data_IF_074359379818
#
_entry.id   IF_074359379818
#
_cell.length_a   1.000
_cell.length_b   1.000
_cell.length_c   1.000
_cell.angle_alpha   90.00
_cell.angle_beta   90.00
_cell.angle_gamma   90.00
#
_symmetry.space_group_name_H-M   'P 1'
#
loop_
_entity.id
_entity.type
_entity.pdbx_description
1 polymer ?
#
# COMPACT_ATOMS: atom_id res chain seq x y z
N UNK A 1 -5.75 -7.68 0.61
CA UNK A 1 -4.82 -7.02 -0.46
C UNK A 1 -3.50 -7.36 -0.39
N UNK A 2 -2.81 -8.19 0.61
CA UNK A 2 -1.76 -8.91 0.81
C UNK A 2 -1.80 -10.67 0.30
N UNK A 3 -3.34 -10.68 -0.10
CA UNK A 3 -3.08 -12.14 -0.89
C UNK A 3 -2.87 -12.13 -2.36
N UNK A 4 -3.43 -11.02 -2.86
CA UNK A 4 -2.87 -10.88 -4.20
C UNK A 4 -1.83 -10.53 -4.76
N UNK A 5 -0.80 -10.11 -4.09
CA UNK A 5 0.58 -9.83 -4.54
C UNK A 5 1.09 -11.23 -4.09
N UNK A 6 0.59 -12.68 -3.64
CA UNK A 6 1.09 -13.44 -3.81
C UNK A 6 1.38 -14.10 -5.24
N UNK A 7 0.28 -13.94 -6.00
CA UNK A 7 0.38 -14.50 -7.49
C UNK A 7 1.62 -13.85 -7.89
N UNK A 8 1.07 -12.44 -8.28
CA UNK A 8 2.51 -11.73 -9.05
C UNK A 8 3.86 -11.93 -8.98
N UNK A 9 4.47 -12.57 -7.12
CA UNK A 9 5.45 -12.74 -6.69
C UNK A 9 5.83 -14.10 -7.29
N UNK A 10 4.51 -15.25 -7.27
CA UNK A 10 4.99 -16.32 -7.41
C UNK A 10 5.60 -16.90 -8.90
N UNK A 11 5.01 -16.07 -9.80
CA UNK A 11 5.38 -15.68 -11.23
C UNK A 11 6.31 -15.46 -11.37
N UNK A 12 7.05 -14.47 -10.89
CA UNK A 12 8.34 -13.64 -10.87
C UNK A 12 9.04 -14.49 -10.26
N UNK A 13 9.23 -15.53 -8.96
CA UNK A 13 9.89 -16.53 -8.47
C UNK A 13 10.06 -17.61 -9.75
N UNK A 14 9.01 -18.17 -10.15
CA UNK A 14 8.92 -19.21 -10.87
C UNK A 14 9.95 -19.00 -12.21
N UNK A 15 9.50 -18.04 -13.10
CA UNK A 15 9.93 -17.42 -13.82
C UNK A 15 11.50 -17.67 -13.81
N UNK A 16 12.08 -16.68 -13.06
CA UNK A 16 13.42 -16.90 -12.81
C UNK A 16 13.97 -18.54 -12.79
N UNK A 17 13.67 -19.12 -11.53
CA UNK A 17 13.76 -20.43 -11.14
C UNK A 17 13.70 -21.18 -12.66
N UNK A 18 12.80 -21.33 -13.37
CA UNK A 18 12.81 -21.96 -14.80
C UNK A 18 14.01 -21.08 -15.78
N UNK A 19 14.29 -20.07 -15.76
CA UNK A 19 14.85 -19.40 -17.12
C UNK A 19 16.52 -19.85 -16.35
N UNK A 20 16.96 -19.22 -15.45
CA UNK A 20 18.08 -19.90 -14.18
C UNK A 20 18.50 -21.52 -14.62
N UNK A 21 17.74 -22.53 -14.33
CA UNK A 21 17.59 -23.54 -14.78
C UNK A 21 17.88 -24.06 -16.06
N UNK A 22 17.04 -23.59 -16.58
CA UNK A 22 17.44 -24.13 -18.10
C UNK A 22 18.54 -23.67 -18.90
N UNK A 23 19.11 -22.53 -18.09
CA UNK A 23 20.83 -22.25 -18.81
C UNK A 23 21.68 -22.78 -17.77
N UNK A 24 21.49 -23.14 -16.46
CA UNK A 24 22.33 -24.23 -15.76
C UNK A 24 22.39 -25.98 -16.17
N UNK A 25 21.02 -26.15 -17.53
CA UNK A 25 21.34 -27.61 -18.13
C UNK A 25 21.54 -27.76 -19.43
N UNK A 26 21.85 -26.41 -20.26
CA UNK A 26 21.83 -26.16 -21.52
C UNK A 26 23.53 -25.95 -21.78
N UNK A 27 24.19 -27.04 -22.23
CA UNK A 27 25.57 -26.49 -22.57
C UNK A 27 25.96 -25.24 -23.82
N UNK A 28 26.89 -24.79 -23.10
CA UNK A 28 27.35 -23.55 -24.42
C UNK A 28 28.13 -24.13 -25.11
N UNK A 29 29.29 -23.18 -25.77
CA UNK A 29 30.26 -23.85 -27.09
C UNK A 29 31.06 -22.61 -26.66
N UNK A 30 32.62 -23.47 -26.78
CA UNK A 30 33.74 -22.23 -26.47
C UNK A 30 34.28 -21.43 -28.03
N UNK A 31 35.39 -20.92 -28.03
CA UNK A 31 35.58 -20.09 -28.77
C UNK A 31 36.10 -20.77 -30.27
N UNK A 32 36.12 -22.28 -30.30
CA UNK A 32 36.23 -23.01 -31.24
C UNK A 32 35.16 -23.83 -32.31
N UNK A 33 33.67 -23.40 -31.47
CA UNK A 33 32.45 -24.27 -31.62
C UNK A 33 32.24 -25.63 -30.89
N UNK A 34 33.36 -26.27 -30.21
CA UNK A 34 33.01 -27.56 -29.45
C UNK A 34 32.06 -27.28 -28.00
N UNK A 35 31.57 -28.55 -28.03
CA UNK A 35 30.41 -27.76 -26.65
C UNK A 35 31.28 -27.86 -25.64
N UNK A 36 31.19 -26.71 -24.43
CA UNK A 36 31.60 -25.82 -23.35
C UNK A 36 30.28 -26.44 -22.34
N UNK A 37 30.99 -26.59 -20.89
CA UNK A 37 30.07 -27.16 -19.86
C UNK A 37 28.73 -25.77 -19.72
N UNK A 38 27.97 -25.93 -19.34
CA UNK A 38 26.76 -24.88 -19.06
C UNK A 38 26.85 -23.99 -18.38
N UNK A 39 26.43 -23.20 -17.96
CA UNK A 39 26.79 -21.69 -17.08
C UNK A 39 26.27 -22.17 -15.35
N UNK A 40 27.30 -21.82 -15.16
CA UNK A 40 26.84 -22.14 -13.37
C UNK A 40 25.83 -21.10 -13.07
N UNK A 41 25.65 -21.65 -12.06
CA UNK A 41 24.65 -21.18 -11.66
C UNK A 41 24.62 -19.40 -11.30
N UNK A 42 25.59 -19.19 -10.67
CA UNK A 42 25.46 -17.50 -10.73
C UNK A 42 25.86 -17.33 -11.31
N UNK A 43 26.20 -17.71 -12.66
CA UNK A 43 26.40 -16.54 -13.83
C UNK A 43 24.84 -16.78 -14.79
N UNK A 44 24.19 -17.40 -14.35
CA UNK A 44 23.00 -17.64 -15.48
C UNK A 44 21.95 -16.86 -14.22
N UNK A 45 22.21 -16.52 -12.95
CA UNK A 45 20.70 -15.73 -12.35
C UNK A 45 21.45 -14.34 -12.56
N UNK A 46 22.71 -14.28 -12.40
CA UNK A 46 23.11 -12.87 -13.44
C UNK A 46 22.91 -12.73 -14.53
N UNK A 47 23.06 -13.39 -15.15
CA UNK A 47 22.29 -12.94 -16.75
C UNK A 47 21.02 -12.72 -17.09
N UNK A 48 20.26 -13.40 -16.16
CA UNK A 48 18.67 -13.59 -16.04
C UNK A 48 18.14 -12.28 -15.37
N UNK A 49 19.23 -12.11 -14.55
CA UNK A 49 18.79 -10.69 -14.06
C UNK A 49 18.74 -9.52 -14.20
N UNK A 50 20.11 -9.17 -15.10
CA UNK A 50 20.14 -8.00 -16.19
C UNK A 50 19.32 -8.58 -17.43
N UNK A 51 19.27 -9.04 -17.55
CA UNK A 51 18.07 -9.49 -19.02
C UNK A 51 16.87 -9.21 -18.57
N UNK A 52 16.28 -9.58 -17.73
CA UNK A 52 14.61 -9.42 -17.47
C UNK A 52 14.44 -8.02 -16.83
N UNK A 53 15.84 -7.12 -15.96
CA UNK A 53 15.62 -5.90 -15.97
C UNK A 53 15.67 -5.13 -16.56
N UNK A 54 16.15 -5.30 -18.38
CA UNK A 54 15.84 -4.60 -19.29
C UNK A 54 17.50 -3.77 -18.90
N UNK A 55 17.91 -4.10 -18.38
CA UNK A 55 19.86 -2.87 -18.01
C UNK A 55 20.49 -3.70 -19.81
N UNK A 56 20.96 -5.27 -19.77
CA UNK A 56 21.11 -5.86 -21.17
C UNK A 56 22.74 -5.83 -20.94
N UNK A 57 23.35 -5.69 -19.73
CA UNK A 57 25.13 -5.87 -19.73
C UNK A 57 26.17 -6.13 -20.82
N UNK A 58 25.08 -7.64 -21.37
CA UNK A 58 26.10 -8.31 -22.39
C UNK A 58 26.82 -9.03 -21.70
N UNK A 59 27.31 -9.51 -20.10
CA UNK A 59 28.53 -9.87 -19.88
C UNK A 59 27.65 -11.46 -19.72
N UNK A 60 28.59 -11.99 -20.55
CA UNK A 60 28.63 -13.57 -21.14
C UNK A 60 29.87 -14.60 -20.50
N UNK A 61 29.87 -15.66 -19.85
CA UNK A 61 31.29 -16.04 -19.33
C UNK A 61 31.48 -16.80 -20.50
N UNK A 62 30.56 -17.46 -21.59
CA UNK A 62 30.43 -18.05 -22.45
C UNK A 62 30.05 -18.15 -23.57
N UNK A 63 30.41 -17.78 -25.03
CA UNK A 63 29.45 -17.85 -26.26
C UNK A 63 28.33 -18.98 -26.11
N UNK A 64 27.27 -18.53 -26.58
CA UNK A 64 26.13 -19.28 -26.38
C UNK A 64 26.34 -19.91 -27.60
N UNK A 65 25.33 -21.29 -27.04
CA UNK A 65 25.18 -22.23 -28.07
C UNK A 65 23.95 -21.56 -29.37
N UNK A 66 23.23 -22.01 -30.23
CA UNK A 66 22.11 -22.10 -30.68
C UNK A 66 20.83 -22.68 -29.99
N UNK A 67 20.85 -23.42 -28.94
CA UNK A 67 19.81 -23.83 -28.00
C UNK A 67 19.91 -23.10 -27.27
N UNK A 68 20.97 -22.43 -26.50
CA UNK A 68 21.01 -21.46 -25.47
C UNK A 68 20.54 -20.20 -25.96
N UNK A 69 20.48 -19.98 -27.39
CA UNK A 69 19.63 -18.59 -27.29
C UNK A 69 18.22 -18.96 -27.80
N UNK A 70 17.50 -19.78 -28.34
CA UNK A 70 16.95 -20.35 -28.04
C UNK A 70 16.04 -20.14 -26.70
N UNK A 71 16.74 -21.00 -25.71
CA UNK A 71 16.16 -20.59 -24.47
C UNK A 71 16.23 -19.44 -24.41
N UNK A 72 17.27 -18.75 -23.85
CA UNK A 72 17.23 -17.37 -24.10
C UNK A 72 16.57 -16.24 -24.70
N UNK A 73 16.24 -16.45 -25.81
CA UNK A 73 14.80 -15.74 -26.36
C UNK A 73 13.21 -15.78 -25.68
N UNK A 74 12.88 -17.21 -25.32
CA UNK A 74 11.46 -17.71 -25.02
C UNK A 74 12.16 -16.80 -23.63
N UNK A 75 13.01 -17.49 -22.51
CA UNK A 75 12.77 -16.19 -21.31
C UNK A 75 12.72 -14.69 -21.35
N UNK A 76 13.27 -14.40 -22.38
CA UNK A 76 12.96 -12.69 -22.72
C UNK A 76 11.47 -12.29 -23.06
N UNK A 77 10.37 -12.59 -23.83
CA UNK A 77 9.71 -13.21 -23.78
C UNK A 77 8.61 -13.05 -22.52
N UNK A 78 9.07 -14.20 -21.83
CA UNK A 78 8.07 -14.73 -20.63
C UNK A 78 8.61 -13.70 -19.57
N UNK A 79 10.03 -12.83 -19.44
CA UNK A 79 10.34 -11.95 -18.39
C UNK A 79 9.72 -10.55 -18.86
N UNK A 80 9.33 -10.37 -20.06
CA UNK A 80 8.46 -8.71 -20.38
C UNK A 80 7.28 -8.99 -20.05
N UNK A 81 6.50 -9.89 -20.21
CA UNK A 81 5.47 -10.53 -19.68
C UNK A 81 5.03 -10.51 -17.96
N UNK A 82 6.10 -11.25 -17.45
CA UNK A 82 6.20 -11.16 -15.91
C UNK A 82 6.30 -9.87 -15.06
N UNK A 83 7.39 -9.29 -15.57
CA UNK A 83 7.56 -7.95 -15.21
C UNK A 83 6.18 -7.06 -15.26
N UNK A 84 6.02 -6.95 -16.78
CA UNK A 84 4.70 -5.84 -16.76
C UNK A 84 3.41 -6.72 -16.22
N UNK A 85 3.01 -7.77 -16.11
CA UNK A 85 2.08 -8.34 -15.16
C UNK A 85 1.80 -7.88 -13.43
N UNK A 86 3.30 -8.00 -13.57
CA UNK A 86 4.34 -7.70 -11.80
C UNK A 86 3.65 -6.24 -11.41
N UNK A 87 4.35 -5.55 -12.15
CA UNK A 87 4.16 -3.85 -12.17
C UNK A 87 2.46 -3.43 -12.14
N UNK A 88 1.83 -3.86 -12.82
CA UNK A 88 0.30 -3.39 -13.50
C UNK A 88 -0.61 -3.91 -12.09
N UNK A 89 0.21 -5.25 -11.59
CA UNK A 89 -0.83 -5.90 -10.18
C UNK A 89 -0.28 -4.73 -9.02
N UNK A 90 0.88 -4.67 -9.08
CA UNK A 90 1.15 -3.64 -7.95
C UNK A 90 1.13 -2.23 -8.21
N UNK A 91 0.65 -2.04 -9.11
CA UNK A 91 0.18 -0.24 -9.47
C UNK A 91 -1.28 -0.80 -8.95
N UNK A 92 -2.44 -1.20 -9.68
CA UNK A 92 -3.61 -1.97 -8.80
C UNK A 92 -3.48 -2.20 -7.04
N UNK A 93 -2.96 -2.89 -6.97
CA UNK A 93 -2.83 -3.04 -4.94
C UNK A 93 -2.78 -1.22 -5.05
N UNK A 94 -1.82 -0.75 -5.06
CA UNK A 94 -1.78 0.64 -4.40
C UNK A 94 -2.85 1.54 -5.02
N UNK A 95 -3.65 1.54 -5.96
CA UNK A 95 -4.59 2.28 -5.96
C UNK A 95 -5.99 1.41 -5.43
N UNK A 96 -5.65 0.45 -5.18
CA UNK A 96 -7.18 -0.17 -4.00
C UNK A 96 -7.80 0.57 -3.21
N UNK A 97 -8.45 1.06 -3.13
CA UNK A 97 -9.26 1.76 -2.29
C UNK A 97 -9.08 1.15 -0.54
N UNK A 98 -9.21 -0.39 -0.94
CA UNK A 98 -9.52 -0.76 0.56
C UNK A 98 -8.06 -1.05 1.38
N UNK A 99 -6.83 -0.81 0.33
CA UNK A 99 -5.58 -0.95 0.82
C UNK A 99 -5.10 0.26 1.47
N UNK A 100 -5.62 1.34 0.69
CA UNK A 100 -5.18 3.26 1.01
C UNK A 100 -5.59 3.08 2.65
N UNK A 101 -7.34 2.77 2.67
CA UNK A 101 -7.92 3.07 3.55
C UNK A 101 -7.26 2.14 5.30
N UNK A 102 -6.95 1.03 4.95
CA UNK A 102 -5.95 0.06 6.07
C UNK A 102 -4.99 1.07 6.57
N UNK A 103 -4.72 1.63 5.34
CA UNK A 103 -3.04 2.34 5.87
C UNK A 103 -3.28 3.39 6.56
N UNK A 104 -4.46 4.20 5.99
CA UNK A 104 -5.14 5.45 6.74
C UNK A 104 -4.86 5.66 7.57
N UNK A 105 -6.07 4.22 8.15
CA UNK A 105 -6.02 4.13 9.66
C UNK A 105 -5.35 3.71 10.43
N UNK A 106 -4.37 2.77 10.01
CA UNK A 106 -3.61 2.71 10.96
C UNK A 106 -2.45 3.96 11.11
N UNK A 107 -2.19 4.97 10.32
CA UNK A 107 -1.26 5.99 10.39
C UNK A 107 -1.91 6.96 11.57
N UNK A 108 -3.90 6.97 10.87
CA UNK A 108 -4.25 7.82 11.89
C UNK A 108 -4.31 7.29 13.22
N UNK A 109 -4.70 5.90 14.00
CA UNK A 109 -4.86 5.37 14.72
C UNK A 109 -3.70 5.68 15.83
N UNK A 110 -2.26 5.43 15.18
CA UNK A 110 -1.12 5.90 16.29
C UNK A 110 -0.77 7.41 16.08
N UNK A 111 -1.77 8.97 15.42
CA UNK A 111 -1.36 10.12 15.24
C UNK A 111 -2.26 10.10 16.35
N UNK A 112 -3.24 9.89 16.64
CA UNK A 112 -4.21 9.50 17.60
C UNK A 112 -3.67 9.40 19.19
N UNK A 113 -2.54 8.14 19.39
CA UNK A 113 -2.53 7.71 20.12
C UNK A 113 -1.07 8.39 20.64
N UNK A 114 -0.82 9.39 19.65
CA UNK A 114 0.26 10.03 20.27
C UNK A 114 -0.28 11.47 21.29
N UNK A 115 -1.22 11.71 21.07
CA UNK A 115 -1.88 13.20 21.41
C UNK A 115 -1.85 13.11 22.63
N UNK A 116 -1.21 14.20 23.44
CA UNK A 116 -0.67 14.13 24.94
C UNK A 116 -1.64 15.16 25.36
N UNK A 117 -2.82 16.01 24.21
CA UNK A 117 -3.14 17.48 24.73
C UNK A 117 -4.82 16.38 24.60
N UNK A 118 -5.49 17.17 26.06
CA UNK A 118 -7.00 17.17 25.49
C UNK A 118 -7.84 17.22 24.32
N UNK A 119 -8.07 16.40 23.62
CA UNK A 119 -9.03 16.47 22.72
C UNK A 119 -10.76 16.01 22.61
N UNK A 120 -11.29 16.63 21.93
CA UNK A 120 -12.99 15.86 21.72
C UNK A 120 -12.79 15.12 20.06
N UNK A 121 -13.28 14.49 19.88
CA UNK A 121 -13.80 13.27 18.69
C UNK A 121 -15.51 14.03 18.16
N UNK A 122 -15.33 14.54 16.94
CA UNK A 122 -16.26 15.07 16.12
C UNK A 122 -16.83 14.10 15.31
N UNK A 123 -18.26 13.60 15.30
CA UNK A 123 -18.90 12.70 14.43
C UNK A 123 -19.68 13.21 13.42
N UNK A 124 -19.14 13.01 12.18
CA UNK A 124 -19.23 14.19 11.25
C UNK A 124 -19.54 15.74 11.20
N UNK A 125 -18.75 15.56 10.00
CA UNK A 125 -18.00 17.40 9.72
C UNK A 125 -19.18 18.13 8.54
N UNK A 126 -20.03 17.83 8.65
CA UNK A 126 -21.28 18.82 8.00
C UNK A 126 -21.17 20.54 8.64
N UNK A 127 -21.78 21.57 8.17
CA UNK A 127 -21.75 22.65 8.57
C UNK A 127 -22.03 22.78 9.79
N UNK A 128 -22.53 22.24 10.94
CA UNK A 128 -22.82 22.71 12.39
C UNK A 128 -21.27 21.63 12.51
N UNK A 129 -20.51 20.84 12.49
CA UNK A 129 -19.45 19.87 12.66
C UNK A 129 -18.07 21.15 12.34
N UNK A 130 -18.33 21.48 10.99
CA UNK A 130 -16.96 22.55 10.94
C UNK A 130 -17.06 23.52 12.05
N UNK A 131 -18.22 24.42 12.32
CA UNK A 131 -18.56 25.15 13.19
C UNK A 131 -17.76 25.09 14.23
N UNK A 132 -18.18 23.56 14.98
CA UNK A 132 -17.86 23.17 16.07
C UNK A 132 -16.39 23.08 15.90
N UNK A 133 -15.35 22.59 15.05
CA UNK A 133 -14.44 21.94 14.93
C UNK A 133 -13.81 23.80 15.46
N UNK A 134 -14.21 24.24 14.24
CA UNK A 134 -13.60 26.28 14.99
C UNK A 134 -13.56 26.78 16.19
N UNK A 135 -14.78 26.62 16.66
CA UNK A 135 -14.35 26.85 17.71
C UNK A 135 -13.88 26.27 19.14
N UNK A 136 -13.61 24.83 19.01
CA UNK A 136 -12.89 24.24 19.57
C UNK A 136 -11.45 24.54 19.23
N UNK A 137 -11.11 24.91 18.56
CA UNK A 137 -9.67 24.64 17.36
C UNK A 137 -9.34 26.27 18.26
N UNK A 138 -9.89 27.80 18.11
CA UNK A 138 -10.22 28.53 18.36
C UNK A 138 -9.93 28.94 20.15
N UNK A 139 -10.45 28.04 20.81
CA UNK A 139 -9.99 27.43 22.32
C UNK A 139 -8.83 26.79 22.79
N UNK A 140 -7.89 26.00 21.88
CA UNK A 140 -7.04 25.66 22.23
C UNK A 140 -7.41 24.22 22.47
N UNK A 141 -8.44 23.58 21.92
CA UNK A 141 -8.79 22.39 22.01
C UNK A 141 -8.68 21.57 21.10
N UNK A 142 -7.70 20.14 20.72
CA UNK A 142 -7.82 19.58 19.87
C UNK A 142 -9.18 18.69 19.12
N UNK A 143 -9.03 18.62 18.16
CA UNK A 143 -10.02 17.80 17.01
C UNK A 143 -10.09 16.77 16.46
N UNK A 144 -10.53 15.66 16.70
CA UNK A 144 -10.26 14.20 16.42
C UNK A 144 -11.83 14.16 15.33
N UNK A 145 -11.52 14.36 14.50
CA UNK A 145 -12.99 13.75 13.43
C UNK A 145 -13.04 12.80 12.82
N UNK A 146 -14.05 12.21 12.97
CA UNK A 146 -14.64 11.13 11.71
C UNK A 146 -16.01 11.76 10.76
N UNK A 147 -15.56 11.31 9.51
CA UNK A 147 -16.52 12.05 8.47
C UNK A 147 -16.68 10.83 7.81
N UNK A 148 -17.86 10.54 6.79
CA UNK A 148 -17.93 9.74 5.79
C UNK A 148 -17.62 9.87 4.24
N UNK A 149 -17.91 11.07 4.43
CA UNK A 149 -17.59 11.83 3.38
C UNK A 149 -16.33 12.66 2.88
N UNK A 150 -15.79 11.65 1.44
CA UNK A 150 -14.37 12.45 1.53
C UNK A 150 -14.45 13.75 0.79
N UNK A 151 -15.73 14.45 0.00
CA UNK A 151 -15.75 15.87 -0.34
C UNK A 151 -16.05 16.49 1.28
N UNK A 152 -16.58 16.49 2.05
CA UNK A 152 -16.15 17.27 3.59
C UNK A 152 -15.49 17.53 4.17
N UNK A 153 -14.70 15.74 3.80
CA UNK A 153 -13.05 15.53 4.40
C UNK A 153 -12.12 16.56 3.72
N UNK A 154 -12.16 16.91 2.44
CA UNK A 154 -11.48 17.78 1.77
C UNK A 154 -12.13 19.12 1.94
N UNK A 155 -12.74 19.33 2.19
CA UNK A 155 -13.13 20.88 2.76
C UNK A 155 -12.80 21.19 3.95
N UNK A 156 -12.43 20.17 4.87
CA UNK A 156 -12.37 20.53 6.25
C UNK A 156 -10.57 20.53 6.75
N UNK A 157 -9.85 19.19 5.39
CA UNK A 157 -8.85 19.98 5.45
C UNK A 157 -7.99 21.44 4.76
N UNK A 158 -8.96 21.56 3.91
CA UNK A 158 -8.71 23.29 3.19
C UNK A 158 -8.36 24.41 3.73
N UNK A 159 -9.38 23.80 5.42
CA UNK A 159 -9.59 25.34 6.54
C UNK A 159 -8.14 25.42 6.83
N UNK A 160 -8.04 26.61 7.66
CA UNK A 160 -7.01 26.96 8.12
C UNK A 160 -7.15 27.05 10.17
N UNK A 161 -6.97 26.04 10.19
CA UNK A 161 -6.92 25.66 11.82
C UNK A 161 -5.50 25.71 12.41
N UNK A 162 -5.28 26.39 13.73
CA UNK A 162 -4.68 26.80 14.67
C UNK A 162 -3.71 25.42 15.05
N UNK A 163 -4.18 24.46 15.03
CA UNK A 163 -4.03 22.90 15.29
C UNK A 163 -4.40 22.38 14.19
N UNK A 164 -3.32 21.52 13.73
CA UNK A 164 -3.47 20.15 12.54
C UNK A 164 -4.36 19.18 13.38
N UNK A 165 -5.88 19.15 12.18
CA UNK A 165 -6.82 18.67 13.00
C UNK A 165 -6.40 16.57 12.47
N UNK A 166 -6.80 16.12 12.86
CA UNK A 166 -6.79 14.26 12.84
C UNK A 166 -8.47 14.09 12.08
N UNK A 167 -8.37 13.71 10.67
CA UNK A 167 -9.47 13.21 10.48
C UNK A 167 -9.31 11.54 9.83
N UNK A 168 -10.26 10.98 9.93
CA UNK A 168 -10.73 9.64 9.64
C UNK A 168 -11.64 9.86 8.46
N UNK A 169 -12.02 9.34 7.35
CA UNK A 169 -12.50 8.46 6.62
C UNK A 169 -13.51 7.26 6.77
N UNK A 170 -14.53 7.67 7.86
CA UNK A 170 -14.87 6.30 9.25
C UNK A 170 -16.47 6.83 8.82
N UNK A 171 -17.36 5.56 9.14
CA UNK A 171 -18.84 5.89 9.72
C UNK A 171 -18.41 5.04 11.00
N UNK A 172 -19.06 6.14 11.58
CA UNK A 172 -18.91 6.98 13.16
C UNK A 172 -20.00 6.13 13.50
N UNK A 173 -20.95 5.15 13.02
CA UNK A 173 -21.72 4.68 13.82
C UNK A 173 -21.37 3.01 13.88
N UNK A 174 -19.95 2.87 13.55
CA UNK A 174 -18.97 1.92 13.62
C UNK A 174 -18.14 1.85 14.93
N UNK A 175 -18.30 1.18 16.22
CA UNK A 175 -17.66 1.66 17.71
C UNK A 175 -16.35 1.20 17.53
N UNK A 176 -16.02 0.79 16.29
CA UNK A 176 -14.46 -0.18 15.77
C UNK A 176 -13.47 1.68 15.57
N UNK A 177 -14.60 2.32 14.60
CA UNK A 177 -13.87 3.31 14.43
C UNK A 177 -14.10 4.80 15.11
N UNK A 178 -14.39 4.63 16.28
CA UNK A 178 -14.73 5.40 17.41
C UNK A 178 -13.36 4.97 17.91
N UNK A 179 -12.77 3.69 18.58
CA UNK A 179 -12.09 3.21 18.98
C UNK A 179 -10.71 3.92 18.20
N UNK A 180 -11.06 3.83 17.20
CA UNK A 180 -9.56 4.57 16.26
C UNK A 180 -9.48 6.25 16.33
N UNK A 181 -10.27 6.65 16.69
CA UNK A 181 -10.47 7.69 17.08
C UNK A 181 -10.00 8.45 17.91
N UNK A 182 -9.60 7.51 18.81
CA UNK A 182 -9.54 7.52 20.72
C UNK A 182 -10.36 7.80 21.27
N UNK A 183 -11.59 7.26 21.59
CA UNK A 183 -12.72 7.15 22.33
C UNK A 183 -12.59 7.07 23.79
N UNK A 184 -11.22 5.63 23.99
CA UNK A 184 -10.63 5.09 25.22
C UNK A 184 -9.21 5.61 25.37
N UNK A 185 -8.86 6.86 24.90
CA UNK A 185 -7.82 8.21 25.28
C UNK A 185 -8.18 8.54 26.10
N UNK A 186 -6.94 8.34 27.34
CA UNK A 186 -7.14 8.75 28.32
C UNK A 186 -6.90 10.51 28.70
N UNK A 187 -6.51 11.10 27.21
CA UNK A 187 -6.78 12.86 26.59
C UNK A 187 -7.94 13.06 25.80
N UNK A 188 -8.70 11.83 25.39
CA UNK A 188 -10.05 11.91 24.94
C UNK A 188 -11.35 12.80 26.18
N UNK A 189 -12.11 13.69 25.67
CA UNK A 189 -12.98 14.21 26.37
C UNK A 189 -14.34 14.31 26.23
N UNK A 190 -14.68 13.52 25.38
CA UNK A 190 -15.76 13.24 24.82
C UNK A 190 -15.80 13.34 23.43
N UNK A 191 -17.29 12.92 22.89
CA UNK A 191 -17.57 12.60 21.27
C UNK A 191 -18.84 13.10 21.28
N UNK A 192 -18.41 14.30 20.26
CA UNK A 192 -19.96 14.52 19.57
C UNK A 192 -20.22 13.94 18.43
N UNK A 193 -21.61 13.70 18.51
CA UNK A 193 -22.51 13.09 17.26
C UNK A 193 -23.74 13.97 16.73
N UNK A 194 -23.12 14.32 15.30
CA UNK A 194 -23.82 15.58 14.86
C UNK A 194 -23.33 15.26 13.44
N UNK A 195 -23.95 14.13 13.17
CA UNK A 195 -24.09 13.54 11.88
C UNK A 195 -25.57 13.39 11.46
N UNK A 196 -26.17 13.45 9.85
CA UNK A 196 -27.00 13.74 9.43
C UNK A 196 -28.12 12.71 9.83
N UNK A 197 -27.52 11.45 10.45
CA UNK A 197 -28.41 10.20 10.28
C UNK A 197 -27.99 10.13 12.12
N UNK A 198 -29.82 10.08 12.47
CA UNK A 198 -30.10 10.10 13.82
C UNK A 198 -29.27 8.46 14.75
N UNK A 199 -30.26 8.04 13.72
CA UNK A 199 -29.22 6.27 14.26
C UNK A 199 -27.85 5.73 14.37
N UNK A 200 -26.80 6.67 13.70
CA UNK A 200 -25.66 6.79 13.92
C UNK A 200 -25.42 8.19 14.94
N UNK A 201 -25.92 8.92 14.63
CA UNK A 201 -25.78 9.53 16.79
C UNK A 201 -26.04 9.15 17.58
N UNK A 202 -27.11 7.76 17.45
CA UNK A 202 -27.71 7.43 18.32
C UNK A 202 -26.43 6.06 18.83
N UNK A 203 -26.11 6.01 17.77
CA UNK A 203 -24.62 4.49 17.95
C UNK A 203 -23.89 5.17 18.78
N UNK A 204 -23.05 6.47 18.48
CA UNK A 204 -22.22 6.59 18.74
C UNK A 204 -22.48 6.99 20.70
N UNK A 205 -23.70 7.70 20.65
CA UNK A 205 -23.94 8.17 22.04
C UNK A 205 -23.82 6.82 23.27
N UNK A 206 -24.45 5.42 22.07
CA UNK A 206 -24.30 4.12 22.93
C UNK A 206 -23.09 3.55 23.14
N UNK A 207 -22.25 4.26 22.14
CA UNK A 207 -20.41 3.53 22.61
C UNK A 207 -20.15 4.57 23.20
N UNK A 208 -20.06 5.64 23.36
CA UNK A 208 -19.56 6.63 24.30
C UNK A 208 -19.42 6.31 25.87
N UNK A 209 -20.47 5.60 26.66
CA UNK A 209 -20.90 4.98 27.84
C UNK A 209 -19.84 4.39 28.24
#
# INVERSE_FOLDING_TARGET
>A
ALRRMRVPLIVLIVLYAVSTLGLTLVPGIDGQGQPAPPMSFFHAFYFVSYTASTIGFGEIPVAFSDAQRMWVTVCIFLSVIGWSYSIISLLALVQDKGFQQVLQSGQFARRVRHLGEPFYIICGCGETGLLIARALDRSGIRVVALERDEARIQELELEDFAADILVLCADAAQPQNLILAGLKHRSCRGALAITDDDSANLAVAIASR
#
